data_IF_582310271632
#
_entry.id   IF_582310271632
#
_cell.length_a   1.000
_cell.length_b   1.000
_cell.length_c   1.000
_cell.angle_alpha   90.00
_cell.angle_beta   90.00
_cell.angle_gamma   90.00
#
_symmetry.space_group_name_H-M   'P 1'
#
loop_
_entity.id
_entity.type
_entity.pdbx_description
1 polymer ?
#
# COMPACT_ATOMS: atom_id res chain seq x y z
N UNK A 1 -5.32 28.52 -12.98
CA UNK A 1 -3.94 29.36 -12.31
C UNK A 1 -3.71 30.34 -11.66
N UNK A 2 -3.60 30.69 -10.82
CA UNK A 2 -3.46 32.10 -9.86
C UNK A 2 -2.69 31.47 -8.60
N UNK A 3 -1.16 31.84 -9.05
CA UNK A 3 -0.85 32.05 -7.33
C UNK A 3 -0.98 32.76 -6.10
N UNK A 4 -1.35 32.09 -5.21
CA UNK A 4 -1.65 32.39 -4.10
C UNK A 4 -0.94 33.54 -3.63
N UNK A 5 -0.69 34.76 -3.01
CA UNK A 5 0.42 35.74 -2.80
C UNK A 5 0.93 34.65 -1.19
N UNK A 6 1.72 35.11 -0.84
CA UNK A 6 2.93 34.97 -0.32
C UNK A 6 2.77 35.30 1.31
N UNK A 7 1.32 36.06 1.27
CA UNK A 7 1.27 36.61 2.59
C UNK A 7 -0.03 35.32 3.03
N UNK A 8 -0.55 34.42 2.54
CA UNK A 8 -1.43 33.34 3.01
C UNK A 8 -0.81 32.47 4.15
N UNK A 9 0.90 32.76 4.65
CA UNK A 9 1.42 32.44 5.75
C UNK A 9 1.66 33.68 6.77
N UNK A 10 0.86 34.87 6.35
CA UNK A 10 0.84 36.01 7.34
C UNK A 10 0.51 35.79 8.61
N UNK A 11 1.45 35.35 9.68
CA UNK A 11 1.11 34.73 10.68
C UNK A 11 2.53 35.82 11.67
N UNK A 12 1.83 36.82 12.00
CA UNK A 12 2.11 38.13 12.87
C UNK A 12 2.29 37.65 14.28
N UNK A 13 2.88 38.20 14.95
CA UNK A 13 3.05 37.30 16.51
C UNK A 13 1.94 38.27 17.04
N UNK A 14 1.82 39.58 16.65
CA UNK A 14 0.93 40.70 17.37
C UNK A 14 -0.59 40.22 16.96
N UNK A 15 -1.00 40.14 16.14
CA UNK A 15 -2.32 40.19 15.14
C UNK A 15 -3.39 38.85 15.42
N UNK A 16 -2.57 37.73 15.88
CA UNK A 16 -3.27 36.49 15.92
C UNK A 16 -3.44 35.74 14.53
N UNK A 17 -3.45 34.84 14.44
CA UNK A 17 -3.41 33.56 13.25
C UNK A 17 -4.56 33.12 12.96
N UNK A 18 -5.75 33.78 12.32
CA UNK A 18 -6.63 32.89 11.97
C UNK A 18 -6.31 32.02 10.65
N UNK A 19 -5.60 30.91 11.41
CA UNK A 19 -5.85 29.56 10.77
C UNK A 19 -7.06 28.74 10.58
N UNK A 20 -7.40 29.18 9.15
CA UNK A 20 -8.68 28.13 9.02
C UNK A 20 -8.47 26.58 9.52
N UNK A 21 -9.39 26.21 10.36
CA UNK A 21 -9.17 24.67 10.30
C UNK A 21 -9.08 23.50 9.24
N UNK A 22 -8.10 22.98 8.95
CA UNK A 22 -8.18 22.50 7.48
C UNK A 22 -9.59 21.59 7.51
N UNK A 23 -10.19 22.31 6.29
CA UNK A 23 -11.61 21.39 6.24
C UNK A 23 -11.15 20.42 5.17
N UNK A 24 -12.29 19.09 5.16
CA UNK A 24 -11.82 17.83 4.55
C UNK A 24 -11.52 18.26 3.23
N UNK A 25 -11.91 18.82 2.46
CA UNK A 25 -11.72 19.19 0.97
C UNK A 25 -9.60 19.13 0.83
N UNK A 26 -8.63 19.13 1.24
CA UNK A 26 -7.56 19.12 1.27
C UNK A 26 -7.27 17.67 1.97
N UNK A 27 -8.00 17.18 1.95
CA UNK A 27 -8.23 15.35 2.09
C UNK A 27 -9.08 14.52 0.96
N UNK A 28 -10.14 15.45 0.50
CA UNK A 28 -10.94 14.55 -0.14
C UNK A 28 -10.88 14.96 -2.08
N UNK A 29 -10.31 16.43 -1.87
CA UNK A 29 -10.31 16.73 -3.15
C UNK A 29 -9.13 16.46 -3.55
N UNK A 30 -9.45 15.81 -4.43
CA UNK A 30 -7.83 15.27 -5.44
C UNK A 30 -8.23 15.64 -6.68
N UNK A 31 -7.44 16.36 -7.53
CA UNK A 31 -7.03 16.52 -8.69
C UNK A 31 -7.55 15.53 -9.85
N UNK A 32 -8.58 15.04 -10.01
CA UNK A 32 -8.40 13.62 -11.14
C UNK A 32 -7.53 14.27 -12.36
N UNK A 33 -6.95 12.92 -12.30
CA UNK A 33 -5.98 12.97 -13.61
C UNK A 33 -6.79 12.37 -14.72
N UNK A 34 -7.44 11.76 -14.82
CA UNK A 34 -8.01 11.12 -16.13
C UNK A 34 -9.43 10.52 -15.63
N UNK A 35 -10.75 11.35 -16.86
CA UNK A 35 -11.82 10.68 -16.09
C UNK A 35 -11.84 9.21 -18.16
N UNK A 36 -12.87 8.37 -17.22
CA UNK A 36 -13.37 7.51 -18.34
C UNK A 36 -14.89 7.36 -18.09
N UNK A 37 -15.87 8.05 -18.73
CA UNK A 37 -17.39 8.33 -18.12
C UNK A 37 -17.29 8.62 -16.65
N UNK A 38 -17.81 8.18 -16.32
CA UNK A 38 -18.52 8.14 -14.32
C UNK A 38 -17.36 7.64 -13.66
N UNK A 39 -16.15 6.96 -14.07
CA UNK A 39 -15.12 6.52 -13.49
C UNK A 39 -13.96 7.82 -13.20
N UNK A 40 -13.55 8.96 -12.14
CA UNK A 40 -12.68 9.89 -12.21
C UNK A 40 -11.62 8.93 -11.55
N UNK A 41 -10.19 9.20 -11.70
CA UNK A 41 -9.20 8.53 -11.55
C UNK A 41 -8.14 9.36 -10.40
N UNK A 42 -8.34 9.48 -9.24
CA UNK A 42 -7.24 9.87 -8.98
C UNK A 42 -6.16 9.61 -8.74
N UNK A 43 -5.15 10.36 -8.24
CA UNK A 43 -3.80 9.38 -7.65
C UNK A 43 -3.46 8.66 -6.96
N UNK A 44 -4.41 8.70 -5.33
CA UNK A 44 -4.04 7.52 -4.90
C UNK A 44 -5.24 6.06 -5.45
N UNK A 45 -5.87 6.50 -6.76
CA UNK A 45 -6.74 5.56 -7.20
C UNK A 45 -5.65 4.70 -8.12
N UNK A 46 -4.55 5.65 -9.01
CA UNK A 46 -4.02 5.20 -9.77
C UNK A 46 -2.55 4.16 -8.89
N UNK A 47 -2.20 4.71 -7.97
CA UNK A 47 -1.09 3.38 -7.18
C UNK A 47 -1.97 2.74 -6.73
N UNK A 48 -2.78 2.72 -5.93
CA UNK A 48 -3.94 1.48 -5.96
C UNK A 48 -3.64 0.25 -6.88
N UNK A 49 -4.04 0.72 -7.83
CA UNK A 49 -4.08 -0.10 -9.09
C UNK A 49 -2.59 -0.52 -9.39
N UNK A 50 -1.72 -0.07 -9.60
CA UNK A 50 -0.46 -0.13 -9.55
C UNK A 50 -0.09 -1.14 -9.01
N UNK A 51 -0.38 -0.87 -7.63
CA UNK A 51 0.57 -2.14 -6.78
C UNK A 51 -0.84 -3.11 -6.56
N UNK A 52 -1.84 -3.57 -6.96
CA UNK A 52 -2.63 -4.56 -7.35
C UNK A 52 -2.35 -5.56 -8.11
N UNK A 53 -1.39 -4.67 -9.46
CA UNK A 53 -1.29 -5.17 -10.76
C UNK A 53 0.26 -5.62 -10.43
N UNK A 54 0.91 -5.01 -9.81
CA UNK A 54 2.39 -5.48 -9.47
C UNK A 54 2.48 -7.20 -8.06
N UNK A 55 1.22 -6.35 -7.01
CA UNK A 55 1.59 -7.76 -6.26
C UNK A 55 1.11 -8.84 -6.91
N UNK A 56 -0.35 -8.48 -7.40
CA UNK A 56 -0.73 -9.73 -8.29
C UNK A 56 0.30 -10.90 -9.41
N UNK A 57 1.09 -9.54 -10.10
CA UNK A 57 1.94 -9.88 -10.71
C UNK A 57 3.17 -11.23 -10.53
N UNK A 58 3.44 -10.23 -9.46
CA UNK A 58 4.78 -11.04 -8.14
C UNK A 58 4.42 -12.35 -7.51
N UNK A 59 2.98 -12.45 -7.22
CA UNK A 59 2.22 -13.77 -6.88
C UNK A 59 1.93 -14.55 -7.71
N UNK A 60 1.78 -14.55 -9.04
CA UNK A 60 1.35 -15.22 -10.14
C UNK A 60 2.77 -16.21 -10.71
N UNK A 61 4.02 -14.91 -10.85
CA UNK A 61 5.07 -15.43 -10.78
C UNK A 61 6.03 -16.20 -10.08
N UNK A 62 5.69 -15.95 -8.82
CA UNK A 62 6.28 -16.82 -7.53
C UNK A 62 5.52 -18.06 -7.63
N UNK A 63 4.24 -18.57 -7.90
CA UNK A 63 3.96 -19.20 -7.73
C UNK A 63 3.99 -20.77 -8.95
N UNK A 64 4.29 -19.90 -10.31
CA UNK A 64 4.19 -20.55 -11.25
C UNK A 64 5.25 -21.80 -11.43
N UNK A 65 6.47 -22.11 -10.82
CA UNK A 65 6.90 -23.04 -10.55
C UNK A 65 7.43 -23.03 -9.58
N UNK A 66 6.76 -23.96 -9.02
CA UNK A 66 7.53 -25.02 -7.35
C UNK A 66 8.51 -25.87 -7.50
N UNK A 67 9.80 -26.00 -7.51
CA UNK A 67 11.21 -27.03 -7.64
C UNK A 67 11.16 -27.63 -6.57
N UNK A 68 11.29 -28.65 -6.17
CA UNK A 68 11.29 -29.71 -5.46
C UNK A 68 12.69 -29.74 -4.42
N UNK A 69 13.67 -29.20 -4.97
CA UNK A 69 15.27 -29.06 -4.45
C UNK A 69 15.60 -27.74 -4.10
N UNK A 70 15.47 -27.14 -2.94
CA UNK A 70 15.83 -26.16 -2.51
C UNK A 70 16.93 -25.11 -2.90
N UNK A 71 17.31 -24.72 -3.79
CA UNK A 71 18.29 -23.55 -3.42
C UNK A 71 18.10 -22.43 -3.59
N UNK A 72 19.28 -21.31 -2.90
CA UNK A 72 19.12 -19.69 -2.55
C UNK A 72 17.75 -19.33 -2.65
N UNK A 73 17.26 -18.76 -3.32
CA UNK A 73 15.96 -18.02 -3.14
C UNK A 73 14.77 -18.58 -2.61
N UNK A 74 15.01 -20.39 -2.59
CA UNK A 74 13.64 -21.19 -2.17
C UNK A 74 14.23 -21.09 -0.28
N UNK A 75 15.43 -20.89 -0.10
CA UNK A 75 15.70 -20.90 1.43
C UNK A 75 14.93 -20.07 2.16
N UNK A 76 14.89 -18.64 1.41
CA UNK A 76 14.29 -17.23 1.85
C UNK A 76 12.67 -17.65 1.87
N UNK A 77 12.21 -18.39 0.91
CA UNK A 77 10.57 -18.65 0.49
C UNK A 77 10.37 -19.51 1.80
N UNK A 78 11.00 -20.51 1.80
CA UNK A 78 10.57 -21.83 2.79
C UNK A 78 10.79 -21.07 4.71
N UNK A 79 11.48 -20.08 4.57
CA UNK A 79 11.98 -19.32 5.81
C UNK A 79 10.79 -18.43 6.20
N UNK A 80 10.19 -17.69 5.17
CA UNK A 80 9.24 -16.56 5.14
C UNK A 80 7.44 -18.41 5.48
N UNK A 81 8.05 -18.83 4.73
CA UNK A 81 6.59 -19.91 4.94
C UNK A 81 6.45 -20.30 6.06
N UNK A 82 7.30 -21.04 6.93
CA UNK A 82 7.17 -21.79 8.14
C UNK A 82 7.22 -20.10 9.10
N UNK A 83 7.92 -19.08 9.02
CA UNK A 83 7.13 -17.90 9.89
C UNK A 83 6.27 -17.71 9.60
N UNK A 84 5.00 -17.47 8.63
CA UNK A 84 3.58 -17.28 8.69
C UNK A 84 2.89 -18.73 9.39
N UNK A 85 3.31 -19.89 8.81
CA UNK A 85 2.98 -21.39 9.37
C UNK A 85 3.23 -21.20 10.98
N UNK A 86 3.98 -20.52 11.35
CA UNK A 86 3.47 -20.48 12.74
C UNK A 86 3.18 -19.44 13.21
N UNK A 87 3.33 -18.32 13.37
CA UNK A 87 2.09 -17.50 13.21
C UNK A 87 0.91 -18.06 13.15
N UNK A 88 0.07 -18.69 12.14
CA UNK A 88 -1.14 -18.63 12.10
C UNK A 88 -1.09 -20.17 13.23
N UNK A 89 -0.57 -20.71 13.51
CA UNK A 89 -0.42 -21.85 14.59
C UNK A 89 -0.57 -21.73 15.96
N UNK A 90 0.36 -20.65 16.54
CA UNK A 90 -0.23 -19.63 17.45
C UNK A 90 -1.19 -19.18 17.29
N UNK A 91 -1.79 -18.43 16.48
CA UNK A 91 -3.32 -17.33 16.81
C UNK A 91 -4.06 -18.09 16.42
N UNK A 92 -4.58 -19.02 15.55
CA UNK A 92 -5.63 -19.94 15.12
C UNK A 92 -5.26 -20.80 15.20
N UNK A 93 -4.60 -21.65 15.39
CA UNK A 93 -4.63 -23.17 15.92
C UNK A 93 -4.75 -24.19 14.81
N UNK A 94 -4.70 -25.81 15.06
CA UNK A 94 -4.99 -26.55 13.71
C UNK A 94 -5.65 -26.05 12.57
N UNK A 95 -6.96 -25.42 13.06
CA UNK A 95 -7.47 -25.08 12.03
C UNK A 95 -7.30 -24.00 10.90
N UNK A 96 -6.22 -23.33 11.17
CA UNK A 96 -5.61 -22.34 10.50
C UNK A 96 -4.83 -22.92 9.28
N UNK A 97 -4.38 -23.89 9.52
CA UNK A 97 -3.15 -24.37 8.20
C UNK A 97 -4.27 -24.77 7.06
N UNK A 98 -5.64 -24.72 6.89
CA UNK A 98 -6.01 -24.37 5.44
C UNK A 98 -6.45 -23.28 5.01
N UNK A 99 -5.50 -21.84 5.71
CA UNK A 99 -6.01 -20.49 5.71
C UNK A 99 -4.23 -20.59 5.40
N UNK A 100 -3.55 -21.19 5.39
CA UNK A 100 -2.24 -20.85 5.27
C UNK A 100 -2.08 -20.17 3.84
N UNK A 101 -2.32 -20.51 2.85
CA UNK A 101 -2.03 -19.96 1.36
C UNK A 101 -2.94 -18.55 1.17
N UNK A 102 -3.96 -18.25 1.66
CA UNK A 102 -4.27 -17.10 1.57
C UNK A 102 -3.88 -16.09 2.82
N UNK A 103 -3.53 -16.55 3.71
CA UNK A 103 -2.82 -15.58 4.93
C UNK A 103 -1.43 -15.50 4.39
N UNK A 104 -0.37 -16.20 3.64
CA UNK A 104 0.61 -15.75 3.13
C UNK A 104 0.39 -15.11 1.84
N UNK A 105 -0.49 -14.87 1.21
CA UNK A 105 -0.68 -14.13 0.11
C UNK A 105 -1.49 -12.65 0.58
N UNK A 106 -1.71 -12.61 1.52
CA UNK A 106 -2.32 -11.34 2.36
C UNK A 106 -1.15 -10.64 2.58
N UNK A 107 -0.85 -11.36 3.92
CA UNK A 107 0.64 -10.82 4.45
C UNK A 107 1.38 -10.26 4.02
N UNK A 108 2.05 -10.92 2.29
CA UNK A 108 3.22 -10.01 1.55
C UNK A 108 2.04 -8.99 0.34
N UNK A 109 0.94 -9.35 0.55
CA UNK A 109 0.30 -8.18 -0.34
C UNK A 109 0.72 -6.86 0.85
N UNK A 110 0.03 -6.65 2.08
CA UNK A 110 0.34 -5.94 3.12
C UNK A 110 1.49 -5.63 3.13
N UNK A 111 2.51 -6.26 2.97
CA UNK A 111 3.68 -5.98 3.23
C UNK A 111 4.49 -4.99 1.94
N UNK A 112 3.98 -5.56 0.63
CA UNK A 112 4.71 -4.44 -0.55
C UNK A 112 3.46 -3.31 -0.60
N UNK A 113 2.26 -3.52 -0.27
CA UNK A 113 1.61 -2.18 0.02
C UNK A 113 2.73 -1.12 1.00
N UNK A 114 2.65 -1.26 1.68
CA UNK A 114 3.44 -1.04 2.85
C UNK A 114 4.68 -0.43 2.88
N UNK A 115 5.67 -1.22 2.25
CA UNK A 115 7.10 -1.24 1.64
C UNK A 115 6.97 0.10 0.37
N UNK A 116 5.50 0.35 -0.41
CA UNK A 116 5.68 1.06 -1.10
C UNK A 116 5.11 2.62 -0.91
N UNK A 117 4.28 2.52 0.34
CA UNK A 117 3.87 3.35 1.04
C UNK A 117 5.23 4.44 1.86
N UNK A 118 6.47 3.88 2.35
CA UNK A 118 8.08 4.50 2.36
C UNK A 118 8.55 4.64 1.83
N UNK A 119 8.27 4.46 0.14
CA UNK A 119 9.00 5.03 -1.00
C UNK A 119 8.65 6.77 -1.13
N UNK A 120 9.55 7.45 -0.97
CA UNK A 120 9.19 9.13 -0.87
C UNK A 120 9.07 9.59 -2.54
N UNK A 121 9.19 8.23 -3.86
CA UNK A 121 9.14 8.70 -4.79
C UNK A 121 7.25 8.60 -5.43
N UNK A 122 6.64 8.08 -4.33
CA UNK A 122 5.20 7.57 -4.20
C UNK A 122 4.18 8.23 -3.33
N UNK A 123 4.95 9.73 -2.86
CA UNK A 123 3.61 10.87 -2.72
C UNK A 123 4.02 12.04 -2.70
#
# INVERSE_FOLDING_TARGET
>A
MTALPSSAWGCNITDGCDIPAPSSDIFFEYDTLFEIGFLKFDKPMILLLIAVVLVSGFFIFAFRKPTIVPRGTQNLAELAYNFIRDMVQENIGKAGERFIPFLFSLFFFIWVMNFMGVFPLTM
#
